data_IF_513408161257
#
_entry.id   IF_513408161257
#
_cell.length_a   1.000
_cell.length_b   1.000
_cell.length_c   1.000
_cell.angle_alpha   90.00
_cell.angle_beta   90.00
_cell.angle_gamma   90.00
#
_symmetry.space_group_name_H-M   'P 1'
#
loop_
_entity.id
_entity.type
_entity.pdbx_description
1 polymer ?
#
# COMPACT_ATOMS: atom_id res chain seq x y z
N UNK A 1 -8.49 -4.22 -9.56
CA UNK A 1 -10.11 -4.46 -9.88
C UNK A 1 -10.08 -3.37 -10.55
N UNK A 2 -10.32 -2.49 -9.67
CA UNK A 2 -11.58 -1.34 -9.43
C UNK A 2 -10.58 -0.82 -10.89
N UNK A 3 -9.35 -0.66 -10.75
CA UNK A 3 -8.95 0.40 -12.08
C UNK A 3 -9.25 -0.32 -13.50
N UNK A 4 -9.02 -1.38 -13.46
CA UNK A 4 -9.34 -2.19 -14.63
C UNK A 4 -10.99 -2.14 -15.12
N UNK A 5 -11.84 -1.76 -14.30
CA UNK A 5 -13.02 -1.62 -14.47
C UNK A 5 -13.49 -0.29 -14.97
N UNK A 6 -12.70 0.75 -14.81
CA UNK A 6 -12.80 2.04 -14.59
C UNK A 6 -12.77 2.39 -16.08
N UNK A 7 -13.84 2.85 -17.29
CA UNK A 7 -13.20 3.29 -18.19
C UNK A 7 -12.57 4.61 -18.57
N UNK A 8 -12.21 5.26 -17.27
CA UNK A 8 -11.53 7.10 -17.32
C UNK A 8 -10.77 6.87 -16.44
N UNK A 9 -9.85 5.46 -16.31
CA UNK A 9 -8.61 5.32 -15.02
C UNK A 9 -7.20 5.64 -15.89
N UNK A 10 -6.51 6.26 -15.21
CA UNK A 10 -5.45 6.76 -16.32
C UNK A 10 -3.77 5.87 -15.18
N UNK A 11 -4.20 5.99 -14.13
CA UNK A 11 -3.00 5.66 -13.22
C UNK A 11 -3.39 5.08 -12.07
N UNK A 12 -2.50 4.44 -10.92
CA UNK A 12 -2.74 3.82 -10.08
C UNK A 12 -1.02 4.24 -9.11
N UNK A 13 -1.07 5.14 -8.07
CA UNK A 13 -0.40 5.58 -6.84
C UNK A 13 0.47 3.89 -6.70
N UNK A 14 1.54 3.38 -6.77
CA UNK A 14 2.15 2.23 -6.08
C UNK A 14 3.50 2.48 -5.83
N UNK A 15 3.36 2.35 -4.23
CA UNK A 15 4.49 2.33 -3.56
C UNK A 15 5.83 1.30 -3.57
N UNK A 16 6.85 1.16 -3.95
CA UNK A 16 7.68 -0.38 -3.56
C UNK A 16 8.08 -0.56 -2.12
N UNK A 17 7.00 0.69 -1.22
CA UNK A 17 7.17 -0.32 0.13
C UNK A 17 6.31 -1.33 0.16
N UNK A 18 5.20 -1.79 -0.65
CA UNK A 18 4.30 -2.68 -0.72
C UNK A 18 4.97 -4.22 -1.11
N UNK A 19 5.57 -3.95 -1.85
CA UNK A 19 7.06 -5.17 -1.76
C UNK A 19 7.65 -5.08 -0.55
N UNK A 20 7.93 -4.86 0.56
CA UNK A 20 9.02 -4.38 1.11
C UNK A 20 8.55 -5.70 2.32
N UNK A 21 9.45 -6.43 2.82
CA UNK A 21 9.89 -7.25 3.65
C UNK A 21 8.46 -7.66 4.97
N UNK A 22 8.51 -6.18 5.23
CA UNK A 22 7.25 -5.89 6.45
C UNK A 22 5.85 -6.35 6.26
N UNK A 23 5.27 -6.70 4.64
CA UNK A 23 4.59 -6.48 4.18
C UNK A 23 4.44 -7.93 3.55
N UNK A 24 5.66 -8.70 3.81
CA UNK A 24 5.29 -9.77 3.57
C UNK A 24 4.06 -10.82 4.11
N UNK A 25 3.42 -10.71 4.87
CA UNK A 25 1.82 -11.45 5.44
C UNK A 25 1.06 -11.11 4.52
N UNK A 26 1.35 -10.78 3.20
CA UNK A 26 0.11 -10.09 2.02
C UNK A 26 0.75 -11.69 0.95
N UNK A 27 -0.08 -11.93 0.01
CA UNK A 27 -0.07 -13.01 -1.13
C UNK A 27 -0.89 -12.38 -1.70
N UNK A 28 -0.01 -11.90 -2.96
CA UNK A 28 -0.82 -11.22 -3.35
C UNK A 28 -0.68 -11.80 -5.18
N UNK A 29 -2.26 -11.75 -5.51
CA UNK A 29 -1.88 -12.76 -7.12
C UNK A 29 -1.32 -11.43 -8.10
N UNK A 30 -1.23 -10.02 -7.75
CA UNK A 30 -0.89 -9.81 -8.90
C UNK A 30 0.73 -9.08 -8.54
N UNK A 31 1.36 -8.64 -9.47
CA UNK A 31 3.04 -8.45 -9.70
C UNK A 31 3.26 -7.35 -10.34
N UNK A 32 4.04 -6.38 -9.91
CA UNK A 32 4.67 -5.23 -11.02
C UNK A 32 5.35 -5.70 -11.75
N UNK A 33 5.13 -5.33 -13.24
CA UNK A 33 5.82 -5.76 -14.56
C UNK A 33 6.47 -4.58 -15.00
N UNK A 34 7.48 -3.81 -14.50
CA UNK A 34 7.87 -2.64 -15.40
C UNK A 34 6.97 -1.38 -15.22
N UNK A 35 6.34 -0.54 -15.54
CA UNK A 35 5.45 0.25 -15.09
C UNK A 35 3.93 -0.16 -14.89
N UNK A 36 3.53 -1.27 -15.07
CA UNK A 36 2.12 -1.67 -14.92
C UNK A 36 1.70 -2.92 -14.01
N UNK A 37 0.60 -3.10 -13.59
CA UNK A 37 0.52 -4.43 -12.78
C UNK A 37 -0.23 -5.02 -14.30
N UNK A 38 0.01 -6.28 -14.70
CA UNK A 38 -0.94 -6.94 -15.53
C UNK A 38 -2.24 -7.67 -14.20
N UNK A 39 -3.04 -7.66 -15.02
CA UNK A 39 -4.53 -7.84 -14.54
C UNK A 39 -4.65 -9.55 -14.06
N UNK A 40 -4.84 -9.83 -12.74
CA UNK A 40 -4.60 -11.16 -11.85
C UNK A 40 -6.05 -11.82 -12.79
N UNK A 41 -5.83 -13.25 -12.68
CA UNK A 41 -6.71 -14.11 -13.11
C UNK A 41 -7.49 -14.71 -12.12
N UNK A 42 -6.49 -14.78 -10.89
CA UNK A 42 -7.09 -15.15 -9.36
C UNK A 42 -8.63 -14.73 -9.08
N UNK A 43 -9.30 -15.66 -8.37
CA UNK A 43 -10.79 -15.07 -8.11
C UNK A 43 -10.64 -13.94 -6.92
N UNK A 44 -11.89 -13.48 -6.67
CA UNK A 44 -11.62 -12.24 -5.73
C UNK A 44 -10.73 -10.76 -5.92
N UNK A 45 -9.90 -10.75 -5.07
CA UNK A 45 -9.35 -9.65 -5.07
C UNK A 45 -7.99 -10.33 -5.28
N UNK A 46 -7.55 -11.64 -5.72
CA UNK A 46 -6.00 -12.50 -5.46
C UNK A 46 -5.46 -11.43 -4.46
N UNK A 47 -5.58 -11.40 -3.02
CA UNK A 47 -4.94 -11.14 -2.29
C UNK A 47 -5.40 -12.48 -1.09
N UNK A 48 -4.65 -12.76 -0.10
CA UNK A 48 -4.43 -13.68 1.28
C UNK A 48 -3.71 -13.12 2.21
N UNK A 49 -3.88 -14.07 3.07
CA UNK A 49 -3.19 -13.70 4.37
C UNK A 49 -2.48 -15.05 4.58
N UNK A 50 -0.94 -14.66 5.17
CA UNK A 50 -0.07 -15.69 5.30
C UNK A 50 0.15 -15.75 6.97
N UNK A 51 -1.13 -17.22 7.57
CA UNK A 51 -1.97 -16.89 8.46
C UNK A 51 -0.50 -17.16 10.00
N UNK A 52 0.62 -17.70 9.37
CA UNK A 52 1.97 -18.00 10.00
C UNK A 52 2.62 -16.58 10.10
N UNK A 53 2.22 -15.83 9.54
CA UNK A 53 3.23 -14.12 9.70
C UNK A 53 2.46 -13.05 10.62
N UNK A 54 0.88 -13.56 10.61
CA UNK A 54 0.22 -12.77 11.65
C UNK A 54 0.75 -12.29 12.87
N UNK A 55 1.01 -13.73 13.89
CA UNK A 55 1.90 -13.33 15.01
C UNK A 55 2.70 -12.16 14.97
N UNK A 56 3.63 -12.41 13.83
CA UNK A 56 5.09 -11.52 13.68
C UNK A 56 5.10 -10.30 12.95
N UNK A 57 3.18 -9.77 12.74
CA UNK A 57 3.07 -8.39 12.83
C UNK A 57 2.27 -8.04 13.51
N UNK A 58 2.62 -7.85 14.66
CA UNK A 58 1.90 -7.24 15.90
C UNK A 58 1.48 -5.54 15.70
N UNK A 59 0.43 -5.04 15.95
CA UNK A 59 0.24 -3.36 15.74
C UNK A 59 1.23 -2.69 16.60
N UNK A 60 1.23 -1.56 15.36
CA UNK A 60 2.22 -0.55 15.98
C UNK A 60 1.84 0.99 15.83
N UNK A 61 1.42 1.34 16.43
CA UNK A 61 0.96 3.06 16.59
C UNK A 61 1.85 3.44 15.38
N UNK A 62 1.18 4.15 14.20
CA UNK A 62 1.72 4.64 13.45
C UNK A 62 2.22 6.08 13.48
N UNK A 63 1.13 6.76 14.40
CA UNK A 63 1.21 7.74 14.34
C UNK A 63 2.88 8.51 15.59
N UNK A 64 3.61 8.66 14.80
CA UNK A 64 4.99 9.09 15.55
C UNK A 64 5.23 11.01 14.35
N UNK A 65 3.88 11.09 13.51
CA UNK A 65 3.92 12.44 13.17
C UNK A 65 3.99 13.47 14.05
N UNK A 66 4.94 14.65 13.83
CA UNK A 66 4.93 15.63 14.33
C UNK A 66 4.41 16.54 13.39
N UNK A 67 3.46 17.50 13.97
CA UNK A 67 2.82 18.58 13.21
C UNK A 67 3.57 19.76 13.15
N UNK A 68 3.98 20.05 11.04
CA UNK A 68 4.98 20.62 11.18
C UNK A 68 5.41 22.09 11.03
N UNK A 69 5.84 23.18 11.67
CA UNK A 69 5.57 24.07 12.48
C UNK A 69 6.33 24.94 11.30
N UNK A 70 6.13 26.19 10.94
CA UNK A 70 6.69 27.19 10.43
C UNK A 70 8.14 27.71 11.15
N UNK A 71 9.05 29.00 10.31
CA UNK A 71 10.33 29.30 11.14
C UNK A 71 9.54 30.11 12.32
N UNK A 72 8.40 30.78 12.31
CA UNK A 72 7.70 31.61 13.09
C UNK A 72 7.15 30.70 14.36
N UNK A 73 7.37 29.56 14.37
CA UNK A 73 6.31 27.93 15.30
C UNK A 73 4.86 28.63 14.94
N UNK A 74 4.08 29.08 13.86
CA UNK A 74 3.00 28.83 13.63
C UNK A 74 3.06 27.35 12.95
N UNK A 75 1.70 26.72 13.03
CA UNK A 75 1.09 25.24 12.70
C UNK A 75 1.19 25.71 10.82
N UNK A 76 2.32 24.73 10.50
CA UNK A 76 2.01 24.32 8.96
C UNK A 76 1.10 23.45 8.31
N UNK A 77 1.24 22.84 7.34
CA UNK A 77 -0.32 22.11 6.51
C UNK A 77 0.67 20.73 6.77
N UNK A 78 0.16 19.67 7.59
CA UNK A 78 0.23 17.96 7.44
C UNK A 78 0.61 18.01 6.28
N UNK A 79 1.77 17.20 5.88
CA UNK A 79 1.74 16.30 4.44
C UNK A 79 1.91 14.71 5.15
#
# INVERSE_FOLDING_TARGET
HLDASIPNFITQEYTKGDEAPHNAIYQCAYKREGGYIPIPQAPGLGVELDDALIEQTPYKPINNASTPLRTDGSVSYAV
#
